data_IF_748316352072
#
_entry.id   IF_748316352072
#
_cell.length_a   1.000
_cell.length_b   1.000
_cell.length_c   1.000
_cell.angle_alpha   90.00
_cell.angle_beta   90.00
_cell.angle_gamma   90.00
#
_symmetry.space_group_name_H-M   'P 1'
#
loop_
_entity.id
_entity.type
_entity.pdbx_description
1 polymer ?
#
# COMPACT_ATOMS: atom_id res chain seq x y z
N UNK A 1 11.38 8.66 -24.57
CA UNK A 1 10.20 7.37 -25.31
C UNK A 1 9.98 6.45 -24.27
N UNK A 2 10.20 5.79 -23.64
CA UNK A 2 10.48 3.99 -23.33
C UNK A 2 9.29 4.74 -22.14
N UNK A 3 9.43 5.70 -21.15
CA UNK A 3 8.80 6.50 -19.81
C UNK A 3 7.52 6.64 -20.45
N UNK A 4 7.16 7.21 -21.30
CA UNK A 4 5.95 7.58 -22.11
C UNK A 4 5.20 6.69 -22.21
N UNK A 5 5.46 5.28 -23.22
CA UNK A 5 5.11 4.30 -23.76
C UNK A 5 4.51 3.16 -22.09
N UNK A 6 5.00 3.39 -21.25
CA UNK A 6 5.02 2.53 -20.11
C UNK A 6 3.54 3.24 -19.13
N UNK A 7 3.56 4.33 -19.15
CA UNK A 7 2.71 5.51 -18.79
C UNK A 7 1.07 4.95 -19.53
N UNK A 8 1.13 5.27 -20.77
CA UNK A 8 0.41 4.98 -22.00
C UNK A 8 -0.77 3.50 -21.38
N UNK A 9 1.27 2.37 -21.91
CA UNK A 9 1.04 1.47 -21.42
C UNK A 9 -0.18 0.83 -20.35
N UNK A 10 0.56 1.12 -19.21
CA UNK A 10 -0.49 1.37 -17.73
C UNK A 10 -1.73 1.80 -17.41
N UNK A 11 -2.37 2.88 -18.25
CA UNK A 11 -3.22 3.36 -18.50
C UNK A 11 -4.21 2.59 -19.16
N UNK A 12 -3.93 1.63 -20.68
CA UNK A 12 -4.68 0.97 -20.92
C UNK A 12 -5.13 -0.07 -20.06
N UNK A 13 -3.70 -0.97 -19.47
CA UNK A 13 -4.06 -1.99 -18.99
C UNK A 13 -5.26 -1.56 -17.52
N UNK A 14 -5.09 -0.36 -16.98
CA UNK A 14 -6.15 -0.14 -16.08
C UNK A 14 -7.81 0.58 -16.51
N UNK A 15 -8.15 0.58 -18.01
CA UNK A 15 -9.01 1.01 -18.55
C UNK A 15 -9.52 -0.29 -18.79
N UNK A 16 -9.06 -1.53 -19.37
CA UNK A 16 -9.11 -3.06 -19.67
C UNK A 16 -9.55 -3.49 -18.49
N UNK A 17 -8.84 -3.71 -17.54
CA UNK A 17 -9.03 -4.05 -15.88
C UNK A 17 -10.64 -3.48 -15.22
N UNK A 18 -10.67 -2.30 -15.53
CA UNK A 18 -11.78 -1.56 -14.65
C UNK A 18 -13.03 -2.12 -15.85
N UNK A 19 -12.74 -2.33 -17.40
CA UNK A 19 -14.10 -2.63 -18.43
C UNK A 19 -14.18 -4.10 -17.96
N UNK A 20 -13.09 -4.74 -17.53
CA UNK A 20 -13.64 -6.18 -17.17
C UNK A 20 -14.03 -6.64 -16.31
N UNK A 21 -13.78 -6.05 -14.59
CA UNK A 21 -14.14 -6.13 -13.62
C UNK A 21 -15.46 -5.38 -12.97
N UNK A 22 -15.67 -4.33 -13.89
CA UNK A 22 -16.19 -3.40 -13.03
C UNK A 22 -15.68 -2.39 -11.96
N UNK A 23 -16.22 -1.66 -11.44
CA UNK A 23 -15.35 -0.42 -10.72
C UNK A 23 -16.21 -0.92 -9.36
N UNK A 24 -15.00 -0.95 -8.44
CA UNK A 24 -15.72 -1.41 -6.64
C UNK A 24 -15.79 0.10 -6.17
N UNK A 25 -17.48 0.22 -5.97
CA UNK A 25 -17.78 1.51 -5.46
C UNK A 25 -18.14 1.07 -3.48
N UNK A 26 -17.14 1.83 -2.67
CA UNK A 26 -17.01 1.32 -1.53
C UNK A 26 -18.09 2.77 -0.89
N UNK A 27 -18.99 2.57 -0.18
CA UNK A 27 -19.94 3.09 0.28
C UNK A 27 -19.96 3.30 1.58
N UNK A 28 -19.18 4.05 2.26
CA UNK A 28 -18.63 3.93 3.85
C UNK A 28 -20.32 4.34 5.03
N UNK A 29 -20.35 3.25 6.04
CA UNK A 29 -21.57 4.14 6.81
C UNK A 29 -20.84 4.52 8.47
N UNK A 30 -21.62 5.32 9.13
CA UNK A 30 -20.83 5.41 10.37
C UNK A 30 -20.21 4.66 10.95
N UNK A 31 -19.10 4.82 11.91
CA UNK A 31 -19.07 3.88 13.26
C UNK A 31 -17.40 2.84 12.40
N UNK A 32 -16.74 2.44 13.34
CA UNK A 32 -15.52 1.46 12.78
C UNK A 32 -16.10 -0.33 13.60
N UNK A 33 -15.98 -0.99 12.02
CA UNK A 33 -16.00 -2.65 12.33
C UNK A 33 -14.80 -3.17 12.98
N UNK A 34 -15.19 -3.85 14.09
CA UNK A 34 -14.13 -4.59 14.95
C UNK A 34 -14.31 -6.31 14.14
N UNK A 35 -12.94 -5.79 12.89
CA UNK A 35 -13.05 -7.08 12.27
C UNK A 35 -12.55 -8.53 12.68
N UNK A 36 -11.38 -8.34 13.89
CA UNK A 36 -11.06 -9.67 14.71
C UNK A 36 -10.81 -9.32 16.21
N UNK A 37 -10.62 -10.24 17.17
CA UNK A 37 -10.41 -9.64 18.07
C UNK A 37 -8.85 -10.73 18.64
N UNK A 38 -7.57 -10.13 19.32
CA UNK A 38 -6.47 -10.94 19.44
C UNK A 38 -6.65 -12.22 19.96
N UNK A 39 -6.29 -13.35 19.99
CA UNK A 39 -6.71 -14.53 19.98
C UNK A 39 -6.82 -14.66 21.57
N UNK A 40 -6.87 -14.18 22.76
CA UNK A 40 -6.86 -14.03 24.10
C UNK A 40 -8.40 -13.00 24.21
N UNK A 41 -8.79 -14.07 25.50
CA UNK A 41 -9.99 -13.77 25.75
C UNK A 41 -9.69 -12.89 27.61
N UNK A 42 -8.31 -12.50 27.57
CA UNK A 42 -7.33 -11.38 28.71
C UNK A 42 -7.46 -10.59 27.88
N UNK A 43 -7.37 -9.88 26.98
CA UNK A 43 -7.76 -8.70 26.36
C UNK A 43 -9.12 -7.55 26.72
N UNK A 44 -8.23 -6.30 26.77
CA UNK A 44 -9.47 -5.50 27.32
C UNK A 44 -11.40 -6.02 26.56
N UNK A 45 -10.98 -5.55 25.14
CA UNK A 45 -11.42 -6.23 24.21
C UNK A 45 -12.69 -7.53 25.01
N UNK A 46 -11.87 -8.57 25.03
CA UNK A 46 -12.41 -9.56 25.67
C UNK A 46 -13.29 -9.65 26.89
N UNK A 47 -12.64 -8.98 27.81
CA UNK A 47 -13.41 -8.61 29.14
C UNK A 47 -14.63 -8.10 29.34
N UNK A 48 -14.83 -7.02 28.01
CA UNK A 48 -15.69 -6.17 28.22
C UNK A 48 -16.37 -6.81 27.09
N UNK A 49 -16.74 -8.10 26.55
CA UNK A 49 -17.78 -8.80 25.75
C UNK A 49 -17.69 -8.20 24.46
N UNK A 50 -16.73 -7.34 24.00
CA UNK A 50 -16.28 -7.21 23.07
C UNK A 50 -16.58 -8.34 21.68
N UNK A 51 -16.91 -8.59 20.25
CA UNK A 51 -17.43 -9.48 19.33
C UNK A 51 -16.95 -8.91 18.42
N UNK A 52 -16.06 -10.29 17.53
CA UNK A 52 -15.61 -9.85 16.29
C UNK A 52 -17.50 -9.75 15.10
N UNK A 53 -17.49 -8.57 13.93
CA UNK A 53 -18.67 -7.67 13.54
C UNK A 53 -19.18 -7.05 14.29
N UNK A 54 -18.75 -6.21 15.70
CA UNK A 54 -19.34 -5.52 16.25
C UNK A 54 -18.92 -3.82 15.42
N UNK A 55 -20.05 -3.42 15.51
CA UNK A 55 -20.04 -1.72 15.01
C UNK A 55 -19.92 -0.69 15.91
N UNK A 56 -18.36 -0.32 16.46
CA UNK A 56 -18.48 0.84 17.22
C UNK A 56 -19.06 2.35 16.79
N UNK A 57 -19.84 2.48 16.93
CA UNK A 57 -20.53 3.69 16.77
C UNK A 57 -19.96 5.18 17.50
N UNK A 58 -19.56 4.83 18.63
CA UNK A 58 -19.12 6.28 19.48
C UNK A 58 -18.50 5.90 20.80
N UNK A 59 -17.89 6.86 21.11
CA UNK A 59 -16.99 6.46 22.04
C UNK A 59 -17.73 7.57 23.38
N UNK A 60 -17.82 7.72 24.59
CA UNK A 60 -18.12 8.25 25.72
C UNK A 60 -18.96 9.50 24.95
N UNK A 61 -20.38 8.74 24.49
CA UNK A 61 -21.37 9.61 23.69
C UNK A 61 -20.77 10.59 22.35
N UNK A 62 -19.27 10.36 22.17
CA UNK A 62 -19.19 11.10 20.67
C UNK A 62 -19.10 10.50 19.70
N UNK A 63 -19.86 10.71 18.69
CA UNK A 63 -20.08 9.84 17.61
C UNK A 63 -18.39 9.80 16.71
N UNK A 64 -18.41 8.29 16.01
CA UNK A 64 -16.87 8.06 15.84
C UNK A 64 -17.04 9.10 14.26
N UNK A 65 -18.10 8.98 13.84
CA UNK A 65 -18.30 9.32 12.24
C UNK A 65 -18.13 8.09 11.06
N UNK A 66 -17.37 8.25 9.88
CA UNK A 66 -17.27 7.15 8.99
C UNK A 66 -15.80 7.30 8.27
N UNK A 67 -15.93 6.29 7.53
CA UNK A 67 -14.47 5.48 7.04
C UNK A 67 -13.05 5.92 7.83
N UNK A 68 -12.18 6.36 7.27
CA UNK A 68 -10.34 6.14 7.70
C UNK A 68 -11.03 7.19 9.09
N UNK A 69 -11.15 8.41 8.96
CA UNK A 69 -10.99 9.29 10.25
C UNK A 69 -11.65 8.95 11.57
N UNK A 70 -12.95 7.89 11.23
CA UNK A 70 -13.81 7.43 12.64
C UNK A 70 -12.64 6.22 13.23
N UNK A 71 -11.80 5.41 12.47
CA UNK A 71 -10.68 4.37 12.57
C UNK A 71 -9.53 5.13 13.79
N UNK A 72 -9.64 6.38 13.19
CA UNK A 72 -8.01 7.21 13.37
C UNK A 72 -8.52 7.85 15.42
N UNK A 73 -9.89 8.38 15.36
CA UNK A 73 -10.58 8.62 16.15
C UNK A 73 -10.57 8.02 17.27
N UNK A 74 -11.36 6.75 16.89
CA UNK A 74 -11.32 5.59 18.05
C UNK A 74 -9.97 4.92 18.95
N UNK A 75 -8.84 5.35 17.81
CA UNK A 75 -8.04 4.50 18.13
C UNK A 75 -6.98 5.54 19.33
N UNK A 76 -7.29 6.96 19.04
CA UNK A 76 -6.34 7.92 19.95
C UNK A 76 -7.57 7.93 20.92
N UNK A 77 -8.84 8.03 21.34
CA UNK A 77 -9.52 7.73 22.16
C UNK A 77 -9.16 6.79 23.31
N UNK A 78 -8.50 5.17 22.30
CA UNK A 78 -8.40 4.21 23.53
C UNK A 78 -6.58 4.55 23.93
N UNK A 79 -6.41 4.74 23.20
CA UNK A 79 -4.64 5.21 23.20
C UNK A 79 -4.74 6.23 24.45
N UNK A 80 -5.34 7.54 24.50
CA UNK A 80 -5.27 8.26 25.43
C UNK A 80 -5.88 8.25 26.81
N UNK A 81 -6.59 6.99 26.71
CA UNK A 81 -7.25 6.44 27.91
C UNK A 81 -6.94 4.99 28.80
N UNK A 82 -5.70 4.90 28.71
CA UNK A 82 -4.74 3.53 29.29
C UNK A 82 -5.11 3.80 30.77
N UNK A 83 -6.04 2.42 31.22
CA UNK A 83 -6.15 1.88 32.35
C UNK A 83 -7.29 2.73 33.31
N UNK A 84 -8.13 3.34 32.28
CA UNK A 84 -9.25 4.37 32.37
C UNK A 84 -10.60 4.05 32.12
N UNK A 85 -11.74 3.58 32.48
CA UNK A 85 -12.84 3.44 31.72
C UNK A 85 -13.05 3.83 30.40
N UNK A 86 -13.39 3.72 29.43
CA UNK A 86 -14.23 4.33 28.30
C UNK A 86 -15.51 3.24 28.04
N UNK A 87 -16.53 3.98 27.63
CA UNK A 87 -18.23 3.34 27.24
C UNK A 87 -18.12 3.30 25.98
N UNK A 88 -18.00 2.44 25.02
CA UNK A 88 -18.28 2.05 23.35
C UNK A 88 -19.49 1.92 23.51
N UNK A 89 -20.46 2.80 22.57
CA UNK A 89 -21.32 2.78 21.89
C UNK A 89 -21.31 1.63 20.75
N UNK A 90 -22.33 0.07 20.91
CA UNK A 90 -21.83 -0.74 19.78
C UNK A 90 -23.04 -1.38 19.27
N UNK A 91 -22.87 -1.37 17.64
CA UNK A 91 -23.54 -1.75 17.13
C UNK A 91 -23.90 -3.06 16.88
N UNK A 92 -24.53 -4.54 17.98
CA UNK A 92 -24.61 -5.81 17.09
C UNK A 92 -25.71 -6.39 16.69
N UNK A 93 -25.66 -6.74 15.88
CA UNK A 93 -26.86 -7.00 14.58
C UNK A 93 -27.81 -5.76 14.24
N UNK A 94 -29.23 -6.01 15.18
CA UNK A 94 -29.96 -5.13 15.14
C UNK A 94 -29.67 -4.06 16.41
N UNK A 95 -29.15 -4.48 17.55
CA UNK A 95 -28.97 -4.59 18.71
C UNK A 95 -28.08 -3.57 18.94
N UNK A 96 -28.26 -2.35 20.00
CA UNK A 96 -26.91 -1.53 20.44
C UNK A 96 -26.29 -1.47 21.67
N UNK A 97 -25.38 -1.79 22.15
CA UNK A 97 -25.01 -2.07 23.46
C UNK A 97 -24.10 -0.60 23.56
N UNK A 98 -24.21 -0.68 24.95
CA UNK A 98 -22.99 0.32 25.47
C UNK A 98 -22.30 -1.08 26.22
N UNK A 99 -20.96 -1.13 25.91
CA UNK A 99 -19.99 -1.56 26.69
C UNK A 99 -18.92 -0.87 27.41
N UNK A 100 -18.62 -1.05 28.71
CA UNK A 100 -17.10 -0.53 29.51
C UNK A 100 -16.33 -1.55 29.13
N UNK A 101 -15.59 -0.28 28.33
CA UNK A 101 -13.53 -1.26 28.01
C UNK A 101 -12.81 -0.31 29.01
N UNK A 102 -12.03 -0.93 29.86
CA UNK A 102 -10.89 -0.33 30.27
C UNK A 102 -9.52 -0.84 29.56
N UNK A 103 -9.15 0.05 28.34
CA UNK A 103 -7.63 -0.49 27.55
C UNK A 103 -6.54 -0.45 28.91
N UNK A 104 -6.20 -1.79 28.27
CA UNK A 104 -4.68 -1.88 29.05
C UNK A 104 -3.52 -1.52 28.87
N UNK A 105 -2.64 -0.97 29.62
CA UNK A 105 -1.11 -0.44 28.98
C UNK A 105 -0.41 -1.06 28.19
N UNK A 106 -0.41 -0.38 27.33
CA UNK A 106 1.47 -0.98 26.41
C UNK A 106 2.40 -0.76 26.64
N UNK A 107 3.25 -1.25 26.16
CA UNK A 107 4.84 -1.23 26.68
C UNK A 107 5.25 0.53 26.22
N UNK A 108 4.65 1.02 25.72
CA UNK A 108 4.63 2.92 26.14
C UNK A 108 3.75 3.59 26.80
N UNK A 109 3.00 2.58 27.64
CA UNK A 109 1.89 3.49 28.44
C UNK A 109 0.30 3.75 27.51
N UNK A 110 0.61 3.79 26.55
CA UNK A 110 -0.58 3.93 25.71
C UNK A 110 -1.59 2.61 26.05
N UNK A 111 -2.88 3.46 25.90
CA UNK A 111 -3.84 2.55 25.92
C UNK A 111 -4.23 1.43 24.69
N UNK A 112 -4.39 -0.03 24.98
CA UNK A 112 -5.02 -1.15 24.23
C UNK A 112 -5.52 -1.56 24.33
N UNK A 113 -7.08 -2.22 23.87
CA UNK A 113 -8.34 -3.71 23.55
C UNK A 113 -7.60 -4.49 23.16
N UNK A 114 -6.97 -4.51 22.18
CA UNK A 114 -6.63 -6.09 21.91
C UNK A 114 -7.77 -6.67 20.35
N UNK A 115 -8.28 -5.29 20.12
CA UNK A 115 -9.01 -5.76 18.86
C UNK A 115 -8.40 -5.11 17.16
N UNK A 116 -8.62 -5.80 16.08
CA UNK A 116 -8.44 -5.28 14.71
C UNK A 116 -9.61 -4.55 14.33
N UNK A 117 -9.59 -3.43 13.70
CA UNK A 117 -10.42 -1.92 13.35
C UNK A 117 -10.54 -2.28 11.94
N UNK A 118 -11.39 -1.69 11.27
CA UNK A 118 -11.62 -1.99 9.66
C UNK A 118 -12.98 -0.98 9.45
N UNK A 119 -12.57 -0.10 8.46
CA UNK A 119 -13.65 0.91 7.90
C UNK A 119 -15.10 -0.13 8.05
N UNK A 120 -16.59 1.26 8.26
CA UNK A 120 -17.52 0.01 8.03
C UNK A 120 -18.06 0.66 6.75
N UNK A 121 -17.98 -0.18 6.06
CA UNK A 121 -18.11 0.11 4.20
C UNK A 121 -19.11 -1.08 3.77
N UNK A 122 -19.90 -0.96 2.64
CA UNK A 122 -20.16 -1.77 1.73
C UNK A 122 -19.49 -1.98 0.36
N UNK A 123 -18.82 -2.45 -0.15
CA UNK A 123 -18.13 -2.70 -1.13
C UNK A 123 -19.40 -3.63 -2.53
N UNK A 124 -19.83 -2.48 -3.00
CA UNK A 124 -20.44 -2.80 -4.46
C UNK A 124 -19.62 -3.14 -5.65
N UNK A 125 -19.80 -3.93 -6.45
CA UNK A 125 -18.71 -3.94 -7.97
C UNK A 125 -20.13 -3.47 -9.19
N UNK A 126 -19.91 -1.91 -9.93
CA UNK A 126 -20.66 -1.45 -10.41
C UNK A 126 -20.01 -2.67 -11.81
N UNK A 127 -20.91 -3.22 -12.52
CA UNK A 127 -19.97 -4.05 -13.96
C UNK A 127 -21.25 -2.99 -14.99
N UNK A 128 -22.10 -2.15 -14.77
CA UNK A 128 -22.23 -1.55 -15.87
C UNK A 128 -21.93 -0.10 -15.79
N UNK A 129 -20.55 -0.43 -16.58
CA UNK A 129 -19.59 0.72 -16.96
C UNK A 129 -19.80 1.09 -18.46
N UNK A 130 -20.24 2.70 -18.48
CA UNK A 130 -19.75 2.94 -20.20
C UNK A 130 -18.61 3.05 -20.43
N UNK A 131 -18.04 2.89 -21.75
CA UNK A 131 -16.68 3.35 -22.05
C UNK A 131 -16.25 4.74 -21.50
N UNK A 132 -16.84 5.78 -21.69
CA UNK A 132 -16.87 6.97 -21.27
C UNK A 132 -16.25 6.64 -19.98
N UNK A 133 -16.75 5.97 -18.82
CA UNK A 133 -16.35 5.73 -17.41
C UNK A 133 -15.37 5.07 -17.14
N UNK A 134 -14.95 3.91 -17.83
CA UNK A 134 -13.95 3.13 -18.04
C UNK A 134 -12.95 4.22 -17.79
N UNK A 135 -13.14 4.93 -19.30
CA UNK A 135 -12.01 5.60 -19.06
C UNK A 135 -11.90 6.65 -18.01
N UNK A 136 -12.45 7.41 -17.39
CA UNK A 136 -12.60 8.24 -16.31
C UNK A 136 -12.13 7.49 -15.07
N UNK A 137 -12.80 6.15 -14.62
CA UNK A 137 -12.61 5.31 -13.56
C UNK A 137 -10.62 4.93 -13.68
N UNK A 138 -10.36 4.33 -15.30
CA UNK A 138 -8.94 3.47 -15.45
C UNK A 138 -8.14 5.36 -15.05
N UNK A 139 -8.54 6.84 -15.48
CA UNK A 139 -7.63 7.65 -14.98
C UNK A 139 -7.45 7.97 -13.77
N UNK A 140 -8.84 7.48 -12.77
CA UNK A 140 -8.58 7.93 -11.44
C UNK A 140 -7.68 6.80 -10.70
N UNK A 141 -7.29 5.41 -11.16
CA UNK A 141 -6.98 4.71 -10.88
C UNK A 141 -5.23 4.33 -11.12
N UNK A 142 -5.32 5.15 -12.37
CA UNK A 142 -4.02 5.57 -12.93
C UNK A 142 -3.43 6.37 -11.89
N UNK A 143 -3.91 7.51 -11.31
CA UNK A 143 -3.54 8.73 -10.58
C UNK A 143 -2.70 8.03 -9.57
N UNK A 144 -4.18 7.26 -8.87
CA UNK A 144 -4.13 6.54 -7.58
C UNK A 144 -2.65 5.58 -7.27
N UNK A 145 -2.17 4.86 -8.27
CA UNK A 145 -1.14 4.04 -8.18
C UNK A 145 -0.15 4.93 -8.70
N UNK A 146 -0.22 5.85 -9.79
CA UNK A 146 1.43 6.92 -9.61
C UNK A 146 1.50 7.37 -8.59
N UNK A 147 0.46 8.39 -7.45
CA UNK A 147 0.99 8.41 -6.19
C UNK A 147 1.42 7.81 -4.79
N UNK A 148 0.72 6.49 -5.07
CA UNK A 148 1.27 5.79 -4.04
C UNK A 148 2.90 4.87 -4.39
N UNK A 149 2.89 4.76 -5.63
CA UNK A 149 4.57 4.82 -6.03
C UNK A 149 5.44 5.91 -5.47
N UNK A 150 4.94 7.39 -5.88
CA UNK A 150 5.83 8.07 -5.26
C UNK A 150 6.14 8.17 -3.51
N UNK A 151 4.50 7.89 -3.18
CA UNK A 151 4.70 7.77 -1.51
C UNK A 151 5.81 6.75 -0.90
N UNK A 152 5.75 5.83 -2.05
CA UNK A 152 6.87 4.71 -1.82
C UNK A 152 8.19 4.52 -1.63
N UNK A 153 8.52 5.62 -2.68
CA UNK A 153 9.52 5.62 -2.92
C UNK A 153 9.93 7.02 -1.52
N UNK A 154 9.17 7.88 -2.17
CA UNK A 154 9.76 8.56 -0.37
C UNK A 154 9.75 8.01 0.66
N UNK A 155 9.04 7.07 1.37
CA UNK A 155 9.06 6.27 2.15
C UNK A 155 10.30 5.36 2.44
N UNK A 156 11.18 5.25 1.30
CA UNK A 156 12.28 4.11 1.16
C UNK A 156 12.91 5.32 1.34
N UNK A 157 13.34 6.55 0.99
CA UNK A 157 14.16 7.93 1.33
C UNK A 157 13.82 8.07 2.73
N UNK A 158 13.20 8.27 3.73
CA UNK A 158 12.96 8.52 4.71
C UNK A 158 13.18 7.62 5.64
N UNK A 159 12.99 6.10 5.47
CA UNK A 159 12.89 5.34 6.57
C UNK A 159 13.65 4.03 5.47
N UNK A 160 14.43 4.00 5.18
CA UNK A 160 15.70 3.26 4.48
C UNK A 160 15.96 1.72 5.25
N UNK A 161 15.99 2.08 6.75
CA UNK A 161 16.66 0.56 6.93
C UNK A 161 15.04 -0.20 7.49
N UNK A 162 14.12 0.35 8.00
CA UNK A 162 12.94 -0.47 7.66
C UNK A 162 12.51 -0.84 6.30
N UNK A 163 12.49 0.18 5.17
CA UNK A 163 11.51 -0.36 3.95
C UNK A 163 13.01 -1.16 3.13
N UNK A 164 14.42 -0.91 3.19
CA UNK A 164 14.92 -1.65 1.93
C UNK A 164 14.43 -3.44 2.53
N UNK A 165 13.72 -4.08 3.42
CA UNK A 165 13.86 -5.03 3.69
C UNK A 165 12.63 -5.43 2.73
N UNK A 166 11.55 -4.91 2.47
CA UNK A 166 10.67 -4.46 1.34
C UNK A 166 10.96 -4.83 0.38
N UNK A 167 11.87 -4.25 -0.02
CA UNK A 167 12.03 -4.86 -1.60
C UNK A 167 12.00 -5.70 -2.07
N UNK A 168 10.58 -6.22 -3.42
CA UNK A 168 11.13 -7.15 -3.64
C UNK A 168 12.00 -7.15 -4.97
N UNK A 169 12.63 -8.06 -4.75
CA UNK A 169 13.92 -8.51 -6.24
C UNK A 169 12.99 -9.45 -7.44
N UNK A 170 13.72 -9.74 -8.51
CA UNK A 170 13.09 -10.14 -9.69
C UNK A 170 12.19 -11.38 -9.39
N UNK A 171 12.31 -12.23 -8.89
CA UNK A 171 12.41 -13.50 -8.51
C UNK A 171 10.68 -13.40 -7.46
N UNK A 172 10.93 -11.85 -6.40
CA UNK A 172 9.92 -12.06 -5.41
C UNK A 172 8.69 -11.50 -6.54
N UNK A 173 8.89 -10.72 -7.40
CA UNK A 173 7.70 -10.29 -8.60
C UNK A 173 7.47 -11.28 -9.18
N UNK A 174 7.96 -12.31 -9.85
CA UNK A 174 7.51 -13.50 -10.54
C UNK A 174 6.91 -13.77 -9.73
N UNK A 175 7.34 -14.45 -8.58
CA UNK A 175 5.83 -15.05 -7.42
C UNK A 175 5.18 -14.19 -7.07
N UNK A 176 4.79 -13.01 -7.25
CA UNK A 176 3.52 -12.54 -6.45
C UNK A 176 3.07 -12.68 -7.74
N UNK A 177 3.26 -12.53 -9.26
CA UNK A 177 2.96 -12.37 -10.26
C UNK A 177 1.93 -14.01 -10.67
N UNK A 178 2.83 -14.33 -10.52
CA UNK A 178 2.30 -16.23 -10.68
C UNK A 178 1.08 -16.38 -9.68
N UNK A 179 1.29 -16.00 -8.54
CA UNK A 179 -0.07 -15.85 -7.21
C UNK A 179 -1.27 -15.59 -7.69
N UNK A 180 -1.04 -14.18 -8.61
CA UNK A 180 -2.05 -13.12 -8.51
C UNK A 180 -2.75 -13.72 -10.02
N UNK A 181 -2.27 -14.72 -10.82
CA UNK A 181 -2.57 -14.87 -12.04
C UNK A 181 -3.06 -16.22 -11.70
N UNK A 182 -2.79 -17.04 -10.67
CA UNK A 182 -3.50 -18.27 -10.44
C UNK A 182 -5.01 -17.61 -9.47
N UNK A 183 -4.85 -16.44 -9.01
CA UNK A 183 -6.35 -16.52 -8.28
C UNK A 183 -7.20 -15.38 -9.03
N UNK A 184 -6.68 -14.44 -9.73
CA UNK A 184 -7.92 -13.55 -10.51
C UNK A 184 -6.80 -13.12 -11.17
N UNK A 185 -6.96 -13.00 -13.13
CA UNK A 185 -6.67 -12.66 -14.16
C UNK A 185 -6.65 -10.82 -14.12
N UNK A 186 -7.97 -10.35 -13.72
CA UNK A 186 -7.69 -9.15 -13.62
C UNK A 186 -7.13 -8.34 -12.28
N UNK A 187 -6.47 -8.87 -11.92
CA UNK A 187 -5.31 -8.61 -10.77
C UNK A 187 -3.69 -8.83 -11.27
N UNK A 188 -3.68 -9.67 -12.57
CA UNK A 188 -2.58 -9.26 -13.56
C UNK A 188 -3.00 -8.00 -14.08
N UNK A 189 -4.00 -7.53 -14.56
CA UNK A 189 -3.81 -6.37 -15.57
C UNK A 189 -2.83 -5.20 -14.50
N UNK A 190 -3.89 -5.16 -13.47
CA UNK A 190 -3.55 -4.49 -12.11
C UNK A 190 -1.78 -4.37 -11.72
N UNK A 191 -1.66 -5.69 -11.95
CA UNK A 191 -0.22 -5.99 -11.47
C UNK A 191 0.89 -5.07 -12.58
N UNK A 192 0.22 -5.50 -13.67
CA UNK A 192 1.00 -5.37 -14.99
C UNK A 192 0.83 -3.73 -15.09
N UNK A 193 -0.02 -2.83 -14.73
CA UNK A 193 -0.06 -1.39 -14.84
C UNK A 193 0.79 -0.86 -13.75
N UNK A 194 1.64 -1.52 -12.38
CA UNK A 194 1.86 -0.92 -11.19
C UNK A 194 3.13 -1.38 -11.91
N UNK A 195 3.73 -2.94 -12.11
CA UNK A 195 5.19 -2.68 -12.72
C UNK A 195 5.56 -1.66 -13.75
N UNK A 196 4.61 -1.55 -15.12
CA UNK A 196 4.68 -0.12 -15.68
C UNK A 196 4.69 0.94 -15.19
N UNK A 197 4.09 1.68 -14.43
CA UNK A 197 4.04 2.79 -14.03
C UNK A 197 5.77 2.87 -12.80
N UNK A 198 5.82 2.12 -12.34
CA UNK A 198 7.23 1.66 -11.40
C UNK A 198 8.16 1.92 -12.66
N UNK A 199 8.35 1.26 -13.56
CA UNK A 199 8.94 1.12 -14.53
C UNK A 199 9.54 2.63 -15.24
N UNK A 200 7.68 3.45 -15.69
CA UNK A 200 8.26 5.05 -15.74
C UNK A 200 9.09 5.68 -14.48
N UNK A 201 8.33 5.62 -13.57
CA UNK A 201 9.04 6.45 -12.65
C UNK A 201 10.10 6.22 -12.35
N UNK A 202 10.57 5.21 -12.39
CA UNK A 202 12.35 4.82 -12.14
C UNK A 202 13.35 5.27 -13.55
N UNK A 203 12.80 5.34 -14.12
CA UNK A 203 13.39 6.03 -15.55
C UNK A 203 13.55 7.10 -15.74
N UNK A 204 12.50 7.86 -14.93
CA UNK A 204 12.28 9.71 -14.36
C UNK A 204 13.30 10.26 -13.73
N UNK A 205 13.46 9.02 -12.88
CA UNK A 205 14.48 8.68 -11.61
C UNK A 205 16.20 9.65 -11.81
N UNK A 206 17.19 10.72 -11.61
CA UNK A 206 18.11 10.90 -12.15
C UNK A 206 19.27 10.27 -11.76
N UNK A 207 18.96 8.75 -11.49
CA UNK A 207 20.02 8.29 -11.94
C UNK A 207 20.71 7.52 -12.85
N UNK A 208 22.19 7.09 -12.42
CA UNK A 208 22.65 7.02 -13.54
C UNK A 208 22.19 5.51 -14.55
N UNK A 209 22.70 5.45 -15.94
CA UNK A 209 22.36 4.46 -16.33
C UNK A 209 20.80 4.44 -17.14
N UNK A 210 19.82 5.34 -16.45
CA UNK A 210 18.38 5.01 -16.61
C UNK A 210 18.52 6.31 -17.81
N UNK A 211 17.33 6.64 -18.27
CA UNK A 211 16.71 7.60 -18.79
C UNK A 211 17.03 9.02 -18.25
N UNK A 212 16.08 9.16 -17.21
CA UNK A 212 16.69 10.75 -16.15
C UNK A 212 18.28 10.38 -16.16
N UNK A 213 18.81 9.71 -15.76
CA UNK A 213 20.16 10.23 -15.47
C UNK A 213 20.66 10.91 -17.10
N UNK A 214 20.48 10.66 -18.40
CA UNK A 214 20.67 10.82 -19.40
C UNK A 214 20.02 12.48 -19.14
N UNK A 215 19.01 12.70 -18.86
CA UNK A 215 17.96 13.92 -18.67
C UNK A 215 18.66 15.01 -18.01
N UNK A 216 19.12 14.00 -17.08
CA UNK A 216 19.78 15.03 -16.06
C UNK A 216 20.98 15.98 -16.49
N UNK A 217 22.04 14.98 -17.06
CA UNK A 217 23.36 15.92 -18.03
C UNK A 217 22.63 16.50 -19.00
N UNK A 218 21.73 16.50 -19.60
CA UNK A 218 21.03 17.47 -20.60
C UNK A 218 20.60 18.95 -19.97
N UNK A 219 20.00 18.74 -19.00
CA UNK A 219 19.80 19.92 -18.13
C UNK A 219 20.45 20.87 -17.10
N UNK A 220 21.98 19.72 -16.72
CA UNK A 220 23.11 20.54 -16.81
C UNK A 220 23.98 21.42 -17.37
N UNK A 221 23.78 20.41 -18.62
CA UNK A 221 24.09 21.33 -19.64
C UNK A 221 23.96 22.60 -20.30
N UNK A 222 22.43 22.28 -20.06
CA UNK A 222 21.36 23.87 -20.84
C UNK A 222 21.72 24.85 -19.31
N UNK A 223 22.14 24.10 -18.41
CA UNK A 223 22.41 25.75 -16.94
C UNK A 223 24.38 25.70 -17.26
N UNK A 224 24.90 25.05 -17.47
CA UNK A 224 26.03 25.43 -17.48
C UNK A 224 26.87 26.25 -18.87
N UNK A 225 25.83 26.11 -20.10
CA UNK A 225 26.25 26.73 -21.55
C UNK A 225 27.08 25.86 -22.10
N UNK A 226 27.50 24.89 -21.49
CA UNK A 226 28.65 24.08 -22.16
C UNK A 226 28.54 22.48 -22.35
N UNK A 227 28.61 21.93 -23.48
CA UNK A 227 28.89 20.27 -22.86
C UNK A 227 29.72 20.10 -21.86
N UNK A 228 29.16 18.95 -21.05
CA UNK A 228 30.16 18.07 -20.22
C UNK A 228 31.17 17.39 -20.90
N UNK A 229 31.97 16.83 -20.49
CA UNK A 229 33.00 16.11 -21.02
C UNK A 229 32.61 14.71 -20.83
N UNK A 230 32.68 14.16 -22.37
CA UNK A 230 32.46 12.83 -22.15
C UNK A 230 32.42 11.64 -21.29
N UNK A 231 33.99 11.57 -21.38
CA UNK A 231 34.59 10.81 -20.42
C UNK A 231 33.71 10.75 -18.91
N UNK A 232 33.75 11.78 -18.82
CA UNK A 232 32.66 12.20 -17.31
C UNK A 232 31.23 11.77 -17.18
N UNK A 233 30.51 11.45 -18.47
CA UNK A 233 28.99 10.93 -18.60
C UNK A 233 29.20 9.50 -18.66
N UNK A 234 30.34 8.88 -19.04
CA UNK A 234 30.76 7.64 -20.06
C UNK A 234 30.87 6.90 -18.11
N UNK A 235 31.50 7.40 -17.82
CA UNK A 235 32.19 7.03 -16.34
C UNK A 235 30.94 6.77 -15.65
N UNK A 236 30.02 8.14 -15.50
CA UNK A 236 28.93 7.94 -14.36
C UNK A 236 28.20 7.08 -14.69
N UNK A 237 27.60 6.76 -16.10
CA UNK A 237 27.01 5.78 -16.47
C UNK A 237 27.50 4.22 -16.50
N UNK A 238 28.42 4.21 -16.84
CA UNK A 238 29.13 2.74 -16.55
C UNK A 238 29.19 2.41 -14.96
N UNK A 239 29.38 3.29 -13.89
CA UNK A 239 29.16 3.58 -12.64
C UNK A 239 28.15 2.88 -12.21
N UNK A 240 27.14 3.41 -12.30
CA UNK A 240 25.70 3.61 -12.25
C UNK A 240 25.46 1.89 -12.90
N UNK A 241 25.58 1.93 -14.18
CA UNK A 241 25.45 0.66 -14.47
C UNK A 241 25.65 -0.95 -13.92
N UNK A 242 27.05 -0.65 -13.03
CA UNK A 242 27.93 -2.14 -12.31
C UNK A 242 26.93 -2.55 -10.97
N UNK A 243 26.47 -0.64 -10.43
CA UNK A 243 26.06 -0.51 -9.13
C UNK A 243 24.26 -1.54 -9.29
N UNK A 244 23.81 -0.83 -10.24
CA UNK A 244 22.28 -1.94 -11.25
C UNK A 244 22.59 -2.75 -11.57
N UNK A 245 23.39 -3.52 -11.73
CA UNK A 245 23.66 -4.94 -11.82
C UNK A 245 24.17 -5.95 -10.69
N UNK A 246 24.86 -5.13 -9.96
CA UNK A 246 25.18 -5.48 -8.47
C UNK A 246 23.97 -6.01 -7.51
N UNK A 247 23.34 -4.69 -7.50
CA UNK A 247 21.88 -4.57 -7.13
C UNK A 247 21.23 -5.80 -7.13
N UNK A 248 20.86 -5.66 -8.55
CA UNK A 248 19.75 -6.88 -9.29
C UNK A 248 20.62 -8.74 -8.98
N UNK A 249 21.59 -8.63 -8.99
CA UNK A 249 22.24 -9.69 -8.56
C UNK A 249 21.83 -10.08 -7.18
N UNK A 250 22.33 -9.38 -6.28
CA UNK A 250 22.10 -9.40 -4.74
C UNK A 250 20.91 -9.35 -4.87
N UNK A 251 19.85 -8.95 -5.28
CA UNK A 251 18.12 -9.17 -4.93
C UNK A 251 17.94 -10.58 -5.45
N UNK A 252 18.67 -11.09 -6.20
CA UNK A 252 17.98 -12.47 -6.85
C UNK A 252 18.74 -13.72 -5.76
N UNK A 253 19.73 -13.32 -5.05
CA UNK A 253 20.43 -14.56 -4.19
C UNK A 253 19.70 -14.26 -2.97
N UNK A 254 18.95 -13.36 -2.51
CA UNK A 254 18.54 -12.73 -1.48
C UNK A 254 16.98 -13.32 -1.22
N UNK A 255 16.13 -13.38 -2.78
CA UNK A 255 14.96 -13.58 -2.50
C UNK A 255 14.86 -15.37 -3.25
N UNK A 256 16.22 -15.95 -4.13
CA UNK A 256 16.36 -17.04 -3.67
C UNK A 256 16.55 -17.75 -2.15
N UNK A 257 17.25 -17.44 -1.34
CA UNK A 257 17.64 -17.75 -0.42
C UNK A 257 16.39 -17.72 0.56
N UNK A 258 15.08 -16.67 0.20
CA UNK A 258 14.35 -17.07 1.31
C UNK A 258 12.90 -17.52 0.45
N UNK A 259 13.22 -18.15 -0.60
CA UNK A 259 12.22 -19.59 -0.77
C UNK A 259 11.72 -20.32 -0.12
N UNK A 260 10.21 -20.58 0.33
CA UNK A 260 10.03 -21.61 1.27
C UNK A 260 11.01 -23.69 0.40
N UNK A 261 10.55 -23.48 -0.60
CA UNK A 261 11.55 -24.20 -1.29
C UNK A 261 12.73 -24.87 -1.10
N UNK A 262 13.54 -23.55 -0.99
CA UNK A 262 15.44 -23.94 -0.81
C UNK A 262 15.08 -24.34 1.03
N UNK A 263 14.49 -23.09 1.75
CA UNK A 263 15.05 -23.22 3.27
C UNK A 263 14.52 -24.68 3.79
N UNK A 264 13.49 -25.35 3.25
CA UNK A 264 12.71 -26.71 3.15
C UNK A 264 14.05 -27.65 2.88
N UNK A 265 14.85 -27.54 2.05
CA UNK A 265 16.24 -28.40 1.65
C UNK A 265 17.17 -28.11 2.50
N UNK A 266 17.33 -27.17 3.22
CA UNK A 266 18.65 -27.09 4.38
C UNK A 266 17.92 -27.38 5.87
N UNK A 267 16.71 -27.85 5.95
CA UNK A 267 16.33 -28.23 7.36
C UNK A 267 16.45 -29.64 7.23
#
# INVERSE_FOLDING_TARGET
>A
AGVIANLIFAYFLLVVQVSVTGFQQISYHPGVVVSGIADNLSTAAGKAGIQAMDIVLAVDNQELGSAKPAIVKLMAEIQNHAQQPITLKVQRGAETLDLKVTPDANAEGKGQIGVKLAPNADITIDRSISPIDALVKGANEFERVVVLTFQGLAQLVTNFGETATQIAGPIKIVEIGSSIASTNIAGLLQFGALISINLAVMNILPLPALDGGQLAFLLFEGLLGKPLPMKLQETVMQTGLFLLLGLGVFLVIRDTANLSSVQQFFK
#
